data_IF_326197001374
#
_entry.id   IF_326197001374
#
_cell.length_a   1.000
_cell.length_b   1.000
_cell.length_c   1.000
_cell.angle_alpha   90.00
_cell.angle_beta   90.00
_cell.angle_gamma   90.00
#
_symmetry.space_group_name_H-M   'P 1'
#
loop_
_entity.id
_entity.type
_entity.pdbx_description
1 polymer ?
#
# COMPACT_ATOMS: atom_id res chain seq x y z
N UNK A 1 29.97 10.17 5.46
CA UNK A 1 30.19 10.29 3.99
C UNK A 1 31.47 10.51 3.52
N UNK A 2 31.37 11.96 3.16
CA UNK A 2 33.33 12.26 3.34
C UNK A 2 33.95 11.95 4.74
N UNK A 3 35.29 11.78 3.77
CA UNK A 3 36.18 10.88 5.09
C UNK A 3 36.36 9.80 5.15
N UNK A 4 36.08 8.73 4.50
CA UNK A 4 36.66 7.31 4.13
C UNK A 4 37.11 7.25 3.09
N UNK A 5 38.74 7.08 2.96
CA UNK A 5 39.40 6.77 2.53
C UNK A 5 38.82 5.62 1.39
N UNK A 6 38.31 5.69 0.27
CA UNK A 6 37.71 4.84 -0.78
C UNK A 6 37.48 3.22 -0.55
N UNK A 7 36.13 3.56 0.62
CA UNK A 7 35.64 2.52 0.55
C UNK A 7 34.57 1.89 -0.88
N UNK A 8 35.45 1.01 -0.94
CA UNK A 8 34.98 0.92 -2.58
C UNK A 8 33.64 -0.56 -1.97
N UNK A 9 32.75 0.38 -2.56
CA UNK A 9 31.41 -0.76 -2.67
C UNK A 9 30.19 -0.20 -1.19
N UNK A 10 30.48 0.79 -0.93
CA UNK A 10 29.09 0.51 -0.22
C UNK A 10 27.95 1.89 -1.01
N UNK A 11 26.83 0.68 -0.63
CA UNK A 11 25.49 1.84 -1.24
C UNK A 11 24.50 1.98 0.19
N UNK A 12 24.11 3.24 0.51
CA UNK A 12 23.40 3.94 1.33
C UNK A 12 22.12 4.33 1.08
N UNK A 13 20.97 3.83 1.27
CA UNK A 13 19.54 4.58 0.81
C UNK A 13 18.68 4.73 2.46
N UNK A 14 18.07 5.47 2.08
CA UNK A 14 17.38 6.46 3.48
C UNK A 14 16.33 6.68 3.20
N UNK A 15 15.23 6.66 3.65
CA UNK A 15 13.81 7.22 3.44
C UNK A 15 13.54 8.34 4.46
N UNK A 16 12.75 9.60 4.31
CA UNK A 16 12.05 10.58 5.44
C UNK A 16 10.31 10.25 4.66
N UNK A 17 9.39 10.97 5.52
CA UNK A 17 8.58 11.79 5.01
C UNK A 17 8.36 13.08 5.22
N UNK A 18 9.45 13.39 5.77
CA UNK A 18 9.55 14.94 5.85
C UNK A 18 11.00 15.69 5.30
N UNK A 19 11.21 15.66 4.46
CA UNK A 19 12.59 16.26 3.64
C UNK A 19 12.87 17.39 3.70
N UNK A 20 11.95 18.19 4.07
CA UNK A 20 11.94 19.58 4.35
C UNK A 20 13.02 19.46 5.35
N UNK A 21 12.85 19.25 6.23
CA UNK A 21 13.52 19.38 7.94
C UNK A 21 14.82 18.77 8.00
N UNK A 22 14.96 18.02 7.04
CA UNK A 22 16.34 17.67 6.80
C UNK A 22 17.91 18.53 6.36
N UNK A 23 18.79 18.06 7.33
CA UNK A 23 19.64 19.44 6.99
C UNK A 23 20.32 19.19 5.48
N UNK A 24 20.49 20.71 5.43
CA UNK A 24 21.06 21.11 3.88
C UNK A 24 22.42 20.22 3.30
N UNK A 25 23.36 19.87 4.69
CA UNK A 25 24.58 19.31 4.34
C UNK A 25 24.29 17.74 3.70
N UNK A 26 23.26 16.87 4.47
CA UNK A 26 22.94 16.07 3.99
C UNK A 26 22.59 15.92 2.15
N UNK A 27 22.32 17.10 1.80
CA UNK A 27 21.78 17.02 0.18
C UNK A 27 23.06 17.30 -0.58
N UNK A 28 23.72 17.93 -0.25
CA UNK A 28 25.28 18.16 -0.95
C UNK A 28 25.43 16.78 -2.31
N UNK A 29 26.01 16.91 -3.14
CA UNK A 29 26.76 16.09 -3.78
C UNK A 29 27.72 15.29 -2.92
N UNK A 30 27.97 14.04 -3.08
CA UNK A 30 28.60 13.12 -2.53
C UNK A 30 28.48 12.12 -1.08
N UNK A 31 26.86 12.73 -0.98
CA UNK A 31 25.81 12.08 -0.02
C UNK A 31 24.54 11.29 -0.36
N UNK A 32 23.34 12.05 0.09
CA UNK A 32 22.38 11.58 -0.66
C UNK A 32 22.23 12.21 -2.51
N UNK A 33 22.72 11.89 -2.51
CA UNK A 33 23.07 12.33 -4.52
C UNK A 33 21.61 12.15 -4.91
N UNK A 34 20.74 11.14 -4.64
CA UNK A 34 19.90 10.56 -5.90
C UNK A 34 18.64 10.76 -4.86
N UNK A 35 17.61 11.72 -5.11
CA UNK A 35 16.15 11.74 -4.25
C UNK A 35 15.15 11.24 -5.30
N UNK A 36 14.62 10.24 -4.79
CA UNK A 36 13.10 9.15 -5.46
C UNK A 36 11.94 9.86 -4.68
N UNK A 37 11.35 10.81 -5.20
CA UNK A 37 9.88 10.81 -4.55
C UNK A 37 9.12 9.79 -4.75
N UNK A 38 8.21 9.19 -3.79
CA UNK A 38 7.31 8.39 -3.50
C UNK A 38 6.02 8.89 -3.65
N UNK A 39 5.13 9.08 -4.79
CA UNK A 39 3.93 9.62 -4.35
C UNK A 39 2.47 8.52 -4.34
N UNK A 40 1.71 8.80 -4.10
CA UNK A 40 0.41 7.54 -4.58
C UNK A 40 0.21 7.20 -5.40
N UNK A 41 -0.13 5.69 -5.94
CA UNK A 41 0.09 5.33 -7.13
C UNK A 41 -1.59 5.68 -8.09
N UNK A 42 -1.05 5.71 -8.55
CA UNK A 42 -2.15 5.84 -10.31
C UNK A 42 -3.21 4.25 -9.99
N UNK A 43 -4.20 4.68 -11.05
CA UNK A 43 -4.98 3.25 -11.31
C UNK A 43 -4.52 2.03 -11.49
N UNK A 44 -3.69 2.65 -12.42
CA UNK A 44 -2.97 0.90 -12.46
C UNK A 44 -1.91 0.55 -11.44
N UNK A 45 -1.03 1.38 -10.92
CA UNK A 45 -0.19 1.01 -10.13
C UNK A 45 -1.20 0.10 -8.77
N UNK A 46 -2.46 1.03 -7.87
CA UNK A 46 -3.53 0.23 -7.38
C UNK A 46 -3.88 -1.15 -7.97
N UNK A 47 -4.13 -1.02 -9.54
CA UNK A 47 -4.28 -2.48 -9.73
C UNK A 47 -3.59 -3.43 -9.56
N UNK A 48 -2.27 -3.28 -9.89
CA UNK A 48 -1.12 -4.14 -9.35
C UNK A 48 -0.32 -4.30 -8.27
N UNK A 49 -0.93 -3.61 -7.44
CA UNK A 49 -0.96 -3.51 -5.61
C UNK A 49 -1.90 -4.19 -5.31
N UNK A 50 -3.37 -4.04 -5.79
CA UNK A 50 -4.51 -5.27 -5.82
C UNK A 50 -4.03 -6.51 -6.20
N UNK A 51 -3.47 -6.77 -7.21
CA UNK A 51 -2.98 -8.02 -7.77
C UNK A 51 -1.91 -9.06 -6.95
N UNK A 52 -1.28 -8.43 -6.11
CA UNK A 52 0.14 -9.12 -5.35
C UNK A 52 -0.50 -9.07 -4.54
N UNK A 53 -1.41 -8.38 -3.51
CA UNK A 53 -2.15 -8.80 -2.52
C UNK A 53 -3.34 -9.88 -2.33
N UNK A 54 -4.49 -10.03 -3.83
CA UNK A 54 -5.16 -11.10 -4.20
C UNK A 54 -4.68 -11.77 -4.13
N UNK A 55 -3.38 -12.51 -4.43
CA UNK A 55 -2.98 -13.65 -4.64
C UNK A 55 -2.65 -14.36 -3.48
N UNK A 56 -2.89 -13.67 -2.21
CA UNK A 56 -2.24 -14.60 -0.99
C UNK A 56 -3.39 -15.08 -0.41
N UNK A 57 -5.03 -14.59 -1.13
CA UNK A 57 -6.33 -15.06 -0.48
C UNK A 57 -6.61 -15.74 -1.05
N UNK A 58 -8.08 -16.87 -0.82
CA UNK A 58 -9.00 -17.67 -0.99
C UNK A 58 -10.05 -17.03 -1.88
N UNK A 59 -9.84 -16.58 -3.20
CA UNK A 59 -11.02 -15.90 -3.81
C UNK A 59 -12.03 -16.63 -4.30
N UNK A 60 -13.14 -16.59 -4.66
CA UNK A 60 -14.25 -16.91 -5.51
C UNK A 60 -13.93 -17.22 -7.08
N UNK A 61 -12.86 -16.26 -7.45
CA UNK A 61 -12.88 -15.81 -9.06
C UNK A 61 -10.96 -15.28 -9.21
N UNK A 62 -10.81 -15.34 -10.39
CA UNK A 62 -9.15 -14.89 -10.24
C UNK A 62 -9.01 -13.36 -9.82
N UNK A 63 -7.68 -13.06 -9.24
CA UNK A 63 -7.48 -11.87 -8.95
C UNK A 63 -7.71 -11.05 -9.94
N UNK A 64 -7.77 -10.73 -10.67
CA UNK A 64 -7.58 -9.74 -11.90
C UNK A 64 -9.30 -9.41 -12.41
N UNK A 65 -10.40 -10.48 -11.76
CA UNK A 65 -11.32 -10.02 -11.76
C UNK A 65 -12.07 -8.82 -10.70
N UNK A 66 -11.12 -8.61 -9.80
CA UNK A 66 -11.87 -8.07 -8.67
C UNK A 66 -10.71 -6.71 -8.71
N UNK A 67 -9.43 -6.93 -9.33
CA UNK A 67 -8.29 -5.73 -9.15
C UNK A 67 -9.00 -4.45 -9.70
N UNK A 68 -9.16 -4.48 -10.83
CA UNK A 68 -9.57 -3.34 -12.01
C UNK A 68 -10.59 -2.46 -11.52
N UNK A 69 -11.75 -3.46 -10.54
CA UNK A 69 -12.69 -2.44 -9.89
C UNK A 69 -12.41 -2.25 -8.80
N UNK A 70 -11.73 -2.65 -7.57
CA UNK A 70 -11.22 -2.35 -6.86
C UNK A 70 -9.84 -1.60 -6.39
N UNK A 71 -9.07 -1.09 -7.82
CA UNK A 71 -8.71 0.17 -8.39
C UNK A 71 -9.06 1.22 -8.31
N UNK A 72 -10.29 1.32 -8.95
CA UNK A 72 -11.75 2.55 -9.38
C UNK A 72 -11.86 2.48 -8.32
N UNK A 73 -12.04 2.03 -7.20
CA UNK A 73 -12.98 2.16 -5.76
C UNK A 73 -12.30 2.39 -4.69
N UNK A 74 -10.72 2.96 -5.19
CA UNK A 74 -10.08 3.49 -3.86
C UNK A 74 -8.90 4.78 -4.58
N UNK A 75 -9.83 5.63 -4.96
CA UNK A 75 -9.03 6.81 -5.40
C UNK A 75 -8.08 7.49 -4.25
N UNK A 76 -6.72 7.96 -4.01
CA UNK A 76 -5.93 8.35 -3.29
C UNK A 76 -5.31 7.31 -2.45
N UNK A 77 -5.95 5.91 -2.30
CA UNK A 77 -5.30 5.20 -1.32
C UNK A 77 -4.11 5.07 -1.49
N UNK A 78 -3.00 4.64 -0.52
CA UNK A 78 -1.64 3.95 -0.42
C UNK A 78 -1.84 2.59 -0.99
N UNK A 79 -0.24 2.03 -0.71
CA UNK A 79 -0.27 0.15 -0.53
C UNK A 79 -0.36 -0.06 0.59
N UNK A 80 -0.31 0.41 1.82
CA UNK A 80 -0.80 0.45 3.09
C UNK A 80 -2.48 0.43 2.84
N UNK A 81 -3.17 1.03 2.55
CA UNK A 81 -4.53 1.15 2.52
C UNK A 81 -5.14 -0.04 1.68
N UNK A 82 -4.27 -0.21 0.70
CA UNK A 82 -4.85 -1.39 0.26
C UNK A 82 -4.74 -3.01 0.27
N UNK A 83 -3.56 -2.81 1.09
CA UNK A 83 -2.63 -4.10 2.17
C UNK A 83 -4.05 -4.39 3.17
N UNK A 84 -4.61 -2.80 4.15
CA UNK A 84 -5.67 -2.78 4.84
C UNK A 84 -6.64 -3.35 4.01
N UNK A 85 -7.26 -2.90 3.30
CA UNK A 85 -9.03 -3.21 2.53
C UNK A 85 -8.73 -4.84 2.39
N UNK A 86 -7.66 -5.72 1.61
CA UNK A 86 -7.59 -7.08 1.62
C UNK A 86 -7.74 -8.03 3.05
N UNK A 87 -6.61 -7.49 3.73
CA UNK A 87 -6.87 -7.87 5.15
C UNK A 87 -8.15 -7.86 5.52
N UNK A 88 -9.37 -6.74 5.59
CA UNK A 88 -10.72 -6.06 5.91
C UNK A 88 -11.24 -7.31 5.03
N UNK A 89 -11.01 -7.50 4.26
CA UNK A 89 -12.04 -8.10 3.73
C UNK A 89 -12.30 -9.45 3.38
N UNK A 90 -11.03 -10.34 3.74
CA UNK A 90 -10.62 -11.89 4.18
C UNK A 90 -11.31 -11.88 5.80
N UNK A 91 -11.01 -10.71 6.83
CA UNK A 91 -11.82 -10.97 7.91
C UNK A 91 -13.46 -10.53 8.09
N UNK A 92 -13.89 -10.25 7.16
CA UNK A 92 -15.18 -10.04 6.50
C UNK A 92 -15.86 -11.15 6.52
N UNK A 93 -15.08 -11.86 5.32
CA UNK A 93 -15.35 -13.10 4.44
C UNK A 93 -15.21 -14.69 5.78
N UNK A 94 -14.61 -14.83 6.61
CA UNK A 94 -14.37 -15.41 7.74
C UNK A 94 -15.78 -14.88 9.17
N UNK A 95 -15.86 -13.54 9.07
CA UNK A 95 -17.13 -13.45 9.93
C UNK A 95 -18.44 -13.82 9.80
N UNK A 96 -18.39 -13.75 8.47
CA UNK A 96 -19.70 -14.54 7.49
C UNK A 96 -19.33 -15.69 7.17
N UNK A 97 -18.39 -16.43 7.52
CA UNK A 97 -18.57 -17.93 7.99
C UNK A 97 -18.65 -18.17 6.11
N UNK A 98 -17.69 -17.37 5.58
CA UNK A 98 -17.29 -17.65 4.13
C UNK A 98 -15.88 -18.62 4.01
N UNK A 99 -16.10 -19.52 3.11
CA UNK A 99 -15.25 -20.36 2.86
C UNK A 99 -13.80 -19.83 1.90
N UNK A 100 -14.55 -18.65 1.16
CA UNK A 100 -13.86 -17.71 -0.22
C UNK A 100 -14.00 -16.37 -0.01
N UNK A 101 -13.05 -15.46 -0.11
CA UNK A 101 -13.56 -14.14 -0.23
C UNK A 101 -14.11 -13.49 -1.70
N UNK A 102 -15.21 -12.47 -1.78
CA UNK A 102 -16.12 -12.33 -2.98
C UNK A 102 -15.93 -11.14 -2.93
N UNK A 103 -16.67 -10.47 -3.58
CA UNK A 103 -17.11 -8.83 -3.91
C UNK A 103 -17.20 -8.11 -2.86
N UNK A 104 -18.47 -8.89 -2.18
CA UNK A 104 -19.23 -8.48 -1.19
C UNK A 104 -18.21 -7.82 0.45
N UNK A 105 -17.31 -8.65 0.37
CA UNK A 105 -16.53 -8.69 1.33
C UNK A 105 -15.51 -7.32 1.11
N UNK A 106 -14.87 -7.05 -0.11
CA UNK A 106 -14.34 -6.04 -0.58
C UNK A 106 -15.03 -4.87 -0.53
N UNK A 107 -15.71 -4.83 -0.90
CA UNK A 107 -16.77 -3.41 -1.23
C UNK A 107 -17.29 -2.90 0.69
N UNK A 108 -17.43 -4.05 1.66
CA UNK A 108 -17.53 -3.70 2.34
C UNK A 108 -16.00 -3.54 3.32
N UNK A 109 -15.38 -4.01 2.92
CA UNK A 109 -13.95 -3.36 3.14
C UNK A 109 -13.91 -2.17 3.12
N UNK A 110 -13.71 -1.83 1.92
CA UNK A 110 -13.86 -0.42 1.54
C UNK A 110 -14.29 0.64 2.13
N UNK A 111 -15.65 0.49 2.31
CA UNK A 111 -16.67 1.25 2.57
C UNK A 111 -16.19 1.60 4.25
N UNK A 112 -15.85 0.60 4.78
CA UNK A 112 -15.19 0.25 6.33
C UNK A 112 -13.52 0.97 6.84
N UNK A 113 -13.14 1.02 5.66
CA UNK A 113 -11.81 1.79 5.68
C UNK A 113 -11.79 2.72 5.26
N UNK A 114 -12.66 3.21 4.73
CA UNK A 114 -13.32 4.97 4.10
C UNK A 114 -13.83 5.39 5.39
N UNK A 115 -14.99 4.79 5.90
CA UNK A 115 -15.97 5.62 6.81
C UNK A 115 -15.45 5.32 8.06
N UNK A 116 -14.69 4.14 8.42
CA UNK A 116 -14.58 3.71 9.88
C UNK A 116 -15.11 2.86 10.06
N UNK A 117 -15.24 1.79 11.22
CA UNK A 117 -16.16 0.67 11.53
C UNK A 117 -17.48 1.13 12.19
N UNK A 118 -18.09 0.36 11.50
CA UNK A 118 -19.48 0.87 12.34
C UNK A 118 -20.28 0.61 13.31
N UNK A 119 -20.69 1.93 13.92
CA UNK A 119 -21.19 2.27 15.15
C UNK A 119 -22.58 1.39 15.44
N UNK A 120 -22.41 0.02 16.20
CA UNK A 120 -22.99 -0.77 16.38
C UNK A 120 -24.27 0.39 18.11
N UNK A 121 -25.28 0.99 17.51
CA UNK A 121 -26.17 1.75 18.50
C UNK A 121 -26.86 0.38 19.59
N UNK A 122 -26.45 0.61 20.79
CA UNK A 122 -26.47 -0.71 21.31
C UNK A 122 -27.99 -0.10 21.95
#
# INVERSE_FOLDING_TARGET
>A
MDGFTSTSGVVILASTNRPEILDKALLRPGRFDRTITLDTPDIKGREQIFRVHLAKLKLTRHADFYSERLAALTPGMSGADITNVCNEAALHAVRSSMESVDMINFESAVDRVIGGAEKKNK
#
